data_IF_343417417125
#
_entry.id   IF_343417417125
#
_cell.length_a   1.000
_cell.length_b   1.000
_cell.length_c   1.000
_cell.angle_alpha   90.00
_cell.angle_beta   90.00
_cell.angle_gamma   90.00
#
_symmetry.space_group_name_H-M   'P 1'
#
loop_
_entity.id
_entity.type
_entity.pdbx_description
1 polymer ?
#
# COMPACT_ATOMS: atom_id res chain seq x y z
N UNK A 1 -31.93 -8.25 -1.36
CA UNK A 1 -30.94 -8.85 -2.62
C UNK A 1 -29.83 -8.45 -2.03
N UNK A 2 -28.39 -9.09 -2.58
CA UNK A 2 -26.89 -9.12 -1.62
C UNK A 2 -26.19 -7.85 -2.58
N UNK A 3 -25.67 -6.29 -2.36
CA UNK A 3 -24.71 -5.90 -2.74
C UNK A 3 -23.40 -6.35 -2.29
N UNK A 4 -22.12 -6.13 -3.37
CA UNK A 4 -20.93 -6.18 -3.11
C UNK A 4 -20.02 -4.47 -3.46
N UNK A 5 -18.98 -4.77 -2.68
CA UNK A 5 -18.09 -3.47 -2.43
C UNK A 5 -17.04 -3.73 -3.28
N UNK A 6 -16.36 -3.27 -3.92
CA UNK A 6 -14.75 -3.15 -4.22
C UNK A 6 -14.68 -2.06 -3.63
N UNK A 7 -12.93 -2.03 -3.27
CA UNK A 7 -12.57 -1.15 -2.91
C UNK A 7 -11.06 -1.13 -3.59
N UNK A 8 -10.40 0.34 -4.57
CA UNK A 8 -9.18 0.13 -4.53
C UNK A 8 -8.08 1.38 -3.59
N UNK A 9 -7.65 1.00 -3.21
CA UNK A 9 -6.48 1.23 -2.24
C UNK A 9 -4.94 1.85 -3.11
N UNK A 10 -5.60 2.79 -3.91
CA UNK A 10 -4.46 3.30 -4.63
C UNK A 10 -3.57 4.21 -4.16
N UNK A 11 -2.34 4.56 -4.61
CA UNK A 11 -1.05 5.68 -4.34
C UNK A 11 -1.90 7.43 -3.88
N UNK A 12 -2.75 7.97 -5.03
CA UNK A 12 -3.15 8.75 -5.08
C UNK A 12 -4.93 9.22 -4.45
N UNK A 13 -5.52 8.07 -4.51
CA UNK A 13 -6.54 7.77 -3.76
C UNK A 13 -7.25 6.49 -3.04
N UNK A 14 -8.31 6.45 -2.53
CA UNK A 14 -9.04 5.36 -2.61
C UNK A 14 -10.05 5.51 -3.39
N UNK A 15 -10.88 4.87 -3.93
CA UNK A 15 -12.00 4.61 -4.58
C UNK A 15 -12.72 3.59 -4.14
N UNK A 16 -13.83 3.16 -4.26
CA UNK A 16 -14.87 2.46 -3.51
C UNK A 16 -16.46 2.24 -4.70
N UNK A 17 -16.63 1.30 -5.08
CA UNK A 17 -18.07 1.16 -5.74
C UNK A 17 -18.53 0.10 -5.02
N UNK A 18 -20.34 0.40 -5.33
CA UNK A 18 -21.13 -0.31 -4.49
C UNK A 18 -21.56 -1.13 -5.98
N UNK A 19 -21.70 -2.64 -5.90
CA UNK A 19 -22.03 -3.41 -7.12
C UNK A 19 -23.46 -4.01 -6.77
N UNK A 20 -24.59 -4.30 -7.47
CA UNK A 20 -25.09 -4.92 -7.54
C UNK A 20 -25.02 -6.55 -8.64
N UNK A 21 -25.11 -7.74 -7.99
CA UNK A 21 -24.42 -8.61 -8.75
C UNK A 21 -25.82 -9.62 -9.41
N UNK A 22 -27.02 -8.74 -9.03
CA UNK A 22 -28.15 -9.47 -9.68
C UNK A 22 -28.37 -8.98 -10.67
N UNK A 23 -28.62 -7.47 -10.57
CA UNK A 23 -28.79 -6.23 -11.85
C UNK A 23 -27.10 -6.16 -12.43
N UNK A 24 -26.54 -6.58 -11.91
CA UNK A 24 -25.10 -6.64 -13.41
C UNK A 24 -24.80 -4.74 -13.23
N UNK A 25 -25.17 -4.23 -12.45
CA UNK A 25 -25.17 -3.03 -12.73
C UNK A 25 -24.38 -2.28 -10.86
N UNK A 26 -23.40 -1.14 -11.26
CA UNK A 26 -23.03 0.06 -10.52
C UNK A 26 -23.78 0.55 -9.43
N UNK A 27 -24.36 0.97 -8.18
CA UNK A 27 -25.03 1.59 -7.94
C UNK A 27 -24.52 2.75 -7.14
N UNK A 28 -23.39 2.91 -7.01
CA UNK A 28 -22.68 3.90 -5.97
C UNK A 28 -21.05 3.97 -6.60
N UNK A 29 -20.46 4.93 -6.68
CA UNK A 29 -19.09 5.12 -6.71
C UNK A 29 -18.75 6.60 -5.79
N UNK A 30 -17.80 5.99 -4.83
CA UNK A 30 -16.51 7.31 -4.06
C UNK A 30 -15.86 7.09 -3.96
N UNK A 31 -14.91 8.28 -4.14
CA UNK A 31 -13.42 8.42 -4.00
C UNK A 31 -13.05 9.56 -3.11
N UNK A 32 -11.70 9.13 -2.66
CA UNK A 32 -10.81 10.08 -1.57
C UNK A 32 -9.56 10.07 -1.69
N UNK A 33 -9.01 11.10 -2.01
CA UNK A 33 -7.89 11.84 -2.59
C UNK A 33 -6.98 11.13 -0.72
N UNK A 34 -5.96 10.87 -1.53
CA UNK A 34 -4.34 10.91 -0.38
C UNK A 34 -3.42 11.52 -0.83
N UNK A 35 -2.98 12.04 0.08
CA UNK A 35 -1.94 12.81 0.44
C UNK A 35 -0.29 12.33 0.09
N UNK A 36 0.57 11.81 -0.54
CA UNK A 36 2.19 11.59 -0.98
C UNK A 36 3.26 12.59 0.15
N UNK A 37 3.64 11.99 0.34
CA UNK A 37 5.13 12.42 1.12
C UNK A 37 5.83 12.47 0.43
N UNK A 38 6.42 13.55 -0.28
CA UNK A 38 7.21 13.19 -1.37
C UNK A 38 8.73 14.37 -0.86
N UNK A 39 9.95 13.95 -1.18
CA UNK A 39 11.50 14.59 -0.83
C UNK A 39 12.26 13.94 -2.09
N UNK A 40 13.37 15.04 -2.13
CA UNK A 40 14.34 15.26 -3.06
C UNK A 40 15.11 14.41 -3.10
N UNK A 41 15.49 13.39 -1.79
CA UNK A 41 16.02 12.16 -1.94
C UNK A 41 15.73 11.17 -2.66
N UNK A 42 14.70 10.89 -2.98
CA UNK A 42 13.90 10.03 -3.67
C UNK A 42 12.46 9.31 -3.15
N UNK A 43 12.52 9.77 -1.61
CA UNK A 43 11.39 9.29 -0.75
C UNK A 43 10.08 9.82 -0.91
N UNK A 44 9.41 8.26 -0.98
CA UNK A 44 7.43 8.66 -1.49
C UNK A 44 6.75 7.59 -0.44
N UNK A 45 6.39 8.16 0.52
CA UNK A 45 5.50 7.45 1.56
C UNK A 45 4.26 8.43 2.08
N UNK A 46 3.26 7.38 2.71
CA UNK A 46 1.92 7.60 3.09
C UNK A 46 1.99 7.31 4.65
N UNK A 47 1.29 7.97 5.44
CA UNK A 47 0.56 7.34 6.37
C UNK A 47 -0.40 6.25 6.85
N UNK A 48 -0.11 5.24 6.73
CA UNK A 48 -1.01 3.96 6.91
C UNK A 48 -2.63 4.16 7.64
N UNK A 49 -2.21 5.04 8.15
CA UNK A 49 -3.46 5.58 8.80
C UNK A 49 -4.62 6.24 7.94
N UNK A 50 -4.41 7.14 6.81
CA UNK A 50 -5.04 7.59 5.66
C UNK A 50 -5.41 7.02 4.99
N UNK A 51 -4.93 5.72 4.90
CA UNK A 51 -6.07 4.68 3.95
C UNK A 51 -6.84 4.70 4.51
N UNK A 52 -6.93 3.96 5.91
CA UNK A 52 -8.15 3.35 6.61
C UNK A 52 -9.48 4.38 7.05
N UNK A 53 -8.65 6.00 6.91
CA UNK A 53 -9.54 7.27 7.07
C UNK A 53 -10.32 7.34 6.03
N UNK A 54 -10.04 6.86 4.61
CA UNK A 54 -10.15 7.23 3.30
C UNK A 54 -11.34 6.56 2.77
N UNK A 55 -11.22 5.23 3.46
CA UNK A 55 -11.75 4.16 3.44
C UNK A 55 -13.20 4.42 4.18
N UNK A 56 -12.92 4.53 5.57
CA UNK A 56 -14.28 4.67 5.91
C UNK A 56 -15.06 6.08 5.76
N UNK A 57 -14.61 7.08 5.07
CA UNK A 57 -15.20 8.68 4.27
C UNK A 57 -15.58 7.80 2.74
N UNK A 58 -15.03 7.34 2.14
CA UNK A 58 -15.85 6.90 1.51
C UNK A 58 -17.31 6.30 1.67
N UNK A 59 -16.84 5.13 2.94
CA UNK A 59 -18.51 4.13 3.17
C UNK A 59 -19.48 5.48 3.77
N UNK A 60 -18.76 6.49 4.94
CA UNK A 60 -19.52 7.74 5.03
C UNK A 60 -20.25 7.76 3.70
N UNK A 61 -20.23 8.29 3.22
CA UNK A 61 -20.87 9.00 1.50
C UNK A 61 -21.71 8.03 1.09
N UNK A 62 -22.08 6.78 1.28
CA UNK A 62 -22.52 5.83 1.12
C UNK A 62 -23.77 5.77 1.43
N UNK A 63 -25.34 5.40 0.77
CA UNK A 63 -26.85 6.04 1.45
C UNK A 63 -26.98 4.53 2.30
N UNK A 64 -27.49 5.00 3.59
CA UNK A 64 -28.03 4.26 4.41
C UNK A 64 -28.39 2.58 4.09
N UNK A 65 -29.33 2.56 3.15
CA UNK A 65 -29.91 1.92 2.49
C UNK A 65 -28.98 0.96 1.97
N UNK A 66 -28.34 1.26 0.77
CA UNK A 66 -27.10 0.67 0.33
C UNK A 66 -26.28 0.15 1.03
N UNK A 67 -25.89 0.79 2.26
CA UNK A 67 -24.80 0.13 2.89
C UNK A 67 -25.47 -0.86 3.83
N UNK A 68 -26.72 -0.63 4.02
CA UNK A 68 -27.20 -1.57 5.02
C UNK A 68 -27.03 -3.14 4.30
N UNK A 69 -27.01 -2.90 3.03
CA UNK A 69 -27.30 -3.87 1.85
C UNK A 69 -25.95 -5.17 1.31
N UNK A 70 -24.65 -4.18 1.92
CA UNK A 70 -23.41 -4.80 1.75
C UNK A 70 -23.34 -6.02 2.10
N UNK A 71 -23.26 -7.05 1.20
CA UNK A 71 -22.85 -8.49 2.03
C UNK A 71 -21.72 -9.05 1.73
N UNK A 72 -20.65 -8.25 1.41
CA UNK A 72 -19.01 -8.60 1.54
C UNK A 72 -18.23 -7.79 0.81
N UNK A 73 -16.93 -7.64 0.90
CA UNK A 73 -16.14 -6.34 0.17
C UNK A 73 -15.42 -7.10 -0.12
N UNK A 74 -14.49 -6.67 -1.17
CA UNK A 74 -13.64 -7.12 -1.99
C UNK A 74 -12.12 -6.23 -2.19
N UNK A 75 -10.90 -6.14 -2.06
CA UNK A 75 -10.24 -5.19 -2.05
C UNK A 75 -8.81 -5.17 -2.56
N UNK A 76 -8.52 -4.24 -3.19
CA UNK A 76 -7.51 -4.60 -4.15
C UNK A 76 -6.35 -3.05 -3.61
N UNK A 77 -5.29 -3.20 -4.03
CA UNK A 77 -4.21 -1.95 -3.46
C UNK A 77 -2.80 -1.78 -4.10
N UNK A 78 -2.31 -1.03 -4.08
CA UNK A 78 -1.23 -0.60 -4.26
C UNK A 78 -0.11 -1.48 -3.60
N UNK A 79 0.85 -2.22 -4.06
CA UNK A 79 1.48 -3.44 -4.30
C UNK A 79 3.06 -3.03 -3.20
N UNK A 80 3.99 -3.59 -3.07
CA UNK A 80 5.14 -3.36 -2.55
C UNK A 80 5.07 -2.16 -1.51
N UNK A 81 4.73 -1.62 -1.29
CA UNK A 81 4.63 -0.93 0.17
C UNK A 81 5.25 -1.76 2.06
N UNK A 82 6.01 -1.22 2.07
CA UNK A 82 6.44 -1.82 3.20
C UNK A 82 6.17 -0.44 4.55
N UNK A 83 5.19 -1.46 5.62
CA UNK A 83 4.80 -0.57 6.65
C UNK A 83 5.45 -1.26 8.06
N UNK A 84 6.19 -0.53 8.24
CA UNK A 84 7.05 -0.89 9.82
C UNK A 84 6.05 -0.94 10.88
N UNK A 85 5.77 -2.27 11.67
CA UNK A 85 4.85 -2.10 12.51
C UNK A 85 5.75 -2.35 14.12
N UNK A 86 5.41 -1.88 14.95
CA UNK A 86 5.36 -2.76 16.64
C UNK A 86 4.95 -4.34 16.90
N UNK A 87 5.73 -5.08 17.94
CA UNK A 87 4.78 -6.12 18.23
C UNK A 87 3.42 -6.36 18.35
N UNK A 88 2.59 -4.92 18.63
CA UNK A 88 1.50 -4.41 19.49
C UNK A 88 0.34 -4.25 17.93
N UNK A 89 1.64 -4.42 16.80
CA UNK A 89 0.94 -3.42 15.48
C UNK A 89 0.28 -2.49 15.40
N UNK A 90 1.29 -1.38 16.32
CA UNK A 90 1.00 0.15 16.14
C UNK A 90 2.46 0.58 14.79
N UNK A 91 1.50 1.27 13.80
CA UNK A 91 2.51 2.13 12.68
C UNK A 91 3.65 2.32 13.91
N UNK A 92 5.24 2.15 13.35
CA UNK A 92 6.04 3.26 13.81
C UNK A 92 6.85 4.07 13.07
N UNK A 93 6.34 4.06 12.13
CA UNK A 93 6.76 5.10 10.71
C UNK A 93 5.91 5.08 9.45
N UNK A 94 5.33 6.32 9.11
CA UNK A 94 4.90 6.37 7.59
C UNK A 94 5.17 5.10 6.65
N UNK A 95 4.50 4.35 5.80
CA UNK A 95 4.89 3.32 4.82
C UNK A 95 5.73 4.10 3.72
N UNK A 96 6.79 3.25 3.39
CA UNK A 96 7.13 3.72 2.24
C UNK A 96 6.51 2.96 0.55
N UNK A 97 6.84 3.50 -0.26
CA UNK A 97 5.74 3.53 -1.26
C UNK A 97 6.59 2.49 -2.64
N UNK A 98 5.78 1.88 -3.18
CA UNK A 98 6.22 1.05 -4.45
C UNK A 98 7.08 2.54 -5.63
N UNK A 99 7.01 3.53 -5.61
CA UNK A 99 7.01 4.45 -6.34
C UNK A 99 8.55 5.32 -5.78
N UNK A 100 8.73 5.12 -3.90
CA UNK A 100 10.22 5.23 -3.12
C UNK A 100 11.16 4.64 -4.55
N UNK A 101 12.32 5.55 -4.27
CA UNK A 101 13.54 5.11 -5.00
C UNK A 101 14.99 5.40 -4.02
N UNK A 102 14.86 5.91 -2.51
CA UNK A 102 15.15 6.17 -1.58
C UNK A 102 16.73 5.09 -1.44
N UNK A 103 16.04 3.43 -1.67
CA UNK A 103 16.66 2.70 -1.65
C UNK A 103 17.99 1.69 -2.05
N UNK A 104 18.38 3.24 -3.09
CA UNK A 104 19.05 2.23 -3.75
C UNK A 104 20.19 1.41 -3.77
N UNK A 105 20.85 2.35 -2.66
CA UNK A 105 22.42 1.65 -2.21
C UNK A 105 21.76 0.28 -1.07
N UNK A 106 20.87 -0.02 -0.39
CA UNK A 106 20.44 -1.23 -0.21
C UNK A 106 20.07 -1.97 -1.38
N UNK A 107 19.42 -1.75 -2.40
CA UNK A 107 19.68 -2.86 -3.44
C UNK A 107 20.77 -3.21 -4.24
N UNK A 108 21.83 -2.81 -4.15
CA UNK A 108 23.48 -3.25 -4.06
C UNK A 108 23.60 -4.07 -3.05
N UNK A 109 23.22 -3.38 -2.06
CA UNK A 109 24.15 -4.40 -1.07
C UNK A 109 23.49 -5.62 -1.04
N UNK A 110 22.28 -5.49 -1.02
CA UNK A 110 21.19 -7.22 -1.17
C UNK A 110 22.32 -7.98 -1.85
N UNK A 111 22.24 -7.54 -3.22
CA UNK A 111 22.50 -8.17 -4.58
C UNK A 111 24.02 -8.58 -4.24
N UNK A 112 24.91 -7.76 -3.84
CA UNK A 112 26.58 -8.12 -3.86
C UNK A 112 26.25 -9.34 -2.81
N UNK A 113 25.55 -9.14 -1.41
CA UNK A 113 25.61 -9.97 -0.76
C UNK A 113 25.40 -11.90 -1.36
N UNK A 114 24.79 -11.66 -2.20
CA UNK A 114 24.28 -12.82 -2.55
C UNK A 114 24.76 -13.76 -3.67
N UNK A 115 25.80 -12.92 -3.66
CA UNK A 115 27.06 -12.90 -5.28
C UNK A 115 26.75 -12.13 -6.23
N UNK A 116 26.12 -11.34 -6.36
CA UNK A 116 26.03 -10.04 -7.55
C UNK A 116 24.61 -10.47 -8.43
N UNK A 117 23.98 -9.45 -8.92
CA UNK A 117 22.74 -9.62 -9.95
C UNK A 117 22.21 -10.73 -10.50
N UNK A 118 22.98 -11.34 -11.21
CA UNK A 118 22.93 -12.74 -11.59
C UNK A 118 22.28 -13.92 -10.79
N UNK A 119 23.00 -13.83 -9.50
CA UNK A 119 22.80 -14.80 -8.48
C UNK A 119 21.64 -14.71 -8.19
N UNK A 120 21.29 -13.40 -7.73
CA UNK A 120 19.96 -12.64 -7.35
C UNK A 120 18.89 -13.08 -8.01
N UNK A 121 19.05 -13.03 -9.56
CA UNK A 121 17.86 -13.59 -10.57
C UNK A 121 17.41 -15.00 -10.30
N UNK A 122 18.50 -15.40 -10.13
CA UNK A 122 18.49 -17.62 -9.86
C UNK A 122 18.08 -17.92 -8.82
N UNK A 123 17.98 -17.26 -7.66
CA UNK A 123 17.30 -17.34 -6.54
C UNK A 123 16.23 -16.50 -6.14
N UNK A 124 16.24 -15.79 -6.60
CA UNK A 124 14.70 -14.94 -6.39
C UNK A 124 13.64 -14.55 -7.74
N UNK A 125 14.30 -15.01 -8.62
CA UNK A 125 13.84 -15.06 -10.26
C UNK A 125 13.34 -13.36 -10.71
N UNK A 126 14.10 -12.49 -10.14
CA UNK A 126 14.20 -11.17 -10.02
C UNK A 126 15.42 -10.02 -9.30
N UNK A 127 15.69 -9.06 -10.24
CA UNK A 127 16.61 -8.52 -9.44
C UNK A 127 16.27 -7.54 -8.35
N UNK A 128 16.91 -7.12 -7.24
CA UNK A 128 16.21 -5.77 -6.21
C UNK A 128 16.11 -4.61 -6.75
N UNK A 129 14.72 -4.31 -6.80
CA UNK A 129 14.98 -2.95 -6.96
C UNK A 129 14.12 -2.25 -5.78
N UNK A 130 14.45 -0.57 -6.09
CA UNK A 130 13.88 0.25 -4.99
C UNK A 130 12.31 0.15 -4.73
N UNK A 131 11.47 -0.08 -5.45
CA UNK A 131 10.34 0.18 -5.35
C UNK A 131 9.98 -1.33 -5.16
N UNK A 132 10.79 -2.36 -4.54
CA UNK A 132 10.14 -3.71 -3.73
C UNK A 132 10.40 -3.19 -1.94
N UNK A 133 9.74 -4.19 -1.87
CA UNK A 133 10.29 -4.38 -0.47
C UNK A 133 11.11 -4.85 0.43
N UNK A 134 12.18 -5.42 -0.15
CA UNK A 134 13.23 -5.89 0.64
C UNK A 134 13.99 -4.75 0.69
N UNK A 135 14.64 -4.12 0.15
CA UNK A 135 15.67 -2.81 0.47
C UNK A 135 14.91 -1.60 1.12
N UNK A 136 13.77 -1.61 1.35
CA UNK A 136 13.50 -0.85 2.07
C UNK A 136 13.34 -1.41 4.17
N UNK A 137 13.61 -2.56 4.11
CA UNK A 137 14.00 -3.35 5.48
C UNK A 137 15.17 -2.74 5.99
N UNK A 138 16.70 -2.81 5.21
CA UNK A 138 17.80 -2.51 5.79
C UNK A 138 17.97 -0.55 5.94
N UNK A 139 16.95 -0.34 4.88
CA UNK A 139 17.07 1.20 4.71
C UNK A 139 16.74 1.69 5.99
N UNK A 140 15.32 1.30 6.00
CA UNK A 140 14.61 1.61 7.99
C UNK A 140 15.79 0.98 9.10
N UNK A 141 16.24 0.15 9.00
CA UNK A 141 17.32 -0.19 10.26
C UNK A 141 18.41 0.67 9.80
N UNK A 142 18.89 0.96 9.02
CA UNK A 142 19.67 2.19 8.58
C UNK A 142 19.41 3.73 9.20
N UNK A 143 18.40 3.88 8.93
CA UNK A 143 17.79 5.45 9.12
C UNK A 143 17.07 5.84 10.35
N UNK A 144 16.45 4.43 11.21
CA UNK A 144 15.64 4.83 12.22
C UNK A 144 16.48 3.65 13.01
N UNK A 145 17.62 4.01 13.88
CA UNK A 145 18.05 3.21 14.83
C UNK A 145 17.29 3.06 15.82
N UNK A 146 16.74 3.31 16.16
CA UNK A 146 15.84 3.68 17.33
C UNK A 146 14.40 2.64 17.21
N UNK A 147 14.09 2.50 16.25
CA UNK A 147 12.54 1.92 15.59
C UNK A 147 12.68 0.19 15.38
N UNK A 148 13.83 -0.21 15.62
CA UNK A 148 14.15 -1.89 15.15
C UNK A 148 15.12 -2.38 16.29
#
# INVERSE_FOLDING_TARGET
>A
MSLVVGIDAGTQSVKLVVYDPADRRVLATHGHALELIARDDGSREQHPESWIEAIRACFAKLDPTLRARVAAIGVSGQQHGFVPLDAAGHVLAPAKLWCDTSTQTECGEIMDAVGGAQQCVKLAGNPILAGYTASKLPWTRKDRKSVV
#
